data_IF_451281457959
#
_entry.id   IF_451281457959
#
_cell.length_a   1.000
_cell.length_b   1.000
_cell.length_c   1.000
_cell.angle_alpha   90.00
_cell.angle_beta   90.00
_cell.angle_gamma   90.00
#
_symmetry.space_group_name_H-M   'P 1'
#
loop_
_entity.id
_entity.type
_entity.pdbx_description
1 polymer ?
#
# COMPACT_ATOMS: atom_id res chain seq x y z
N UNK A 1 -12.37 11.25 4.72
CA UNK A 1 -12.05 11.77 5.67
C UNK A 1 -13.08 11.72 6.46
N UNK A 2 -13.06 11.71 8.07
CA UNK A 2 -14.23 11.39 8.96
C UNK A 2 -14.37 12.91 9.67
N UNK A 3 -15.20 13.40 10.13
CA UNK A 3 -15.48 14.88 10.57
C UNK A 3 -14.56 14.59 11.87
N UNK A 4 -14.36 13.09 12.51
CA UNK A 4 -13.56 12.82 14.14
C UNK A 4 -12.16 13.68 13.39
N UNK A 5 -11.21 12.74 12.47
CA UNK A 5 -10.04 13.58 11.93
C UNK A 5 -9.83 15.06 11.78
N UNK A 6 -11.01 15.64 10.84
CA UNK A 6 -10.77 16.98 10.68
C UNK A 6 -10.67 17.72 12.40
N UNK A 7 -11.66 17.57 12.85
CA UNK A 7 -12.26 17.93 14.31
C UNK A 7 -10.82 17.79 14.94
N UNK A 8 -10.08 16.95 15.37
CA UNK A 8 -8.69 16.16 15.73
C UNK A 8 -7.76 17.12 15.69
N UNK A 9 -7.59 17.25 14.01
CA UNK A 9 -6.56 18.41 13.98
C UNK A 9 -6.42 19.72 13.95
N UNK A 10 -7.84 20.43 14.16
CA UNK A 10 -7.59 21.69 14.21
C UNK A 10 -8.87 22.51 15.12
N UNK A 11 -8.59 21.18 16.42
CA UNK A 11 -9.16 21.74 17.78
C UNK A 11 -7.85 22.14 18.41
N UNK A 12 -6.99 23.40 18.81
CA UNK A 12 -6.16 23.89 19.56
C UNK A 12 -6.17 23.74 20.88
N UNK A 13 -6.02 22.53 21.98
CA UNK A 13 -6.66 22.84 23.24
C UNK A 13 -5.05 22.38 24.22
N UNK A 14 -4.95 23.08 25.17
CA UNK A 14 -3.65 22.51 26.20
C UNK A 14 -3.54 20.73 26.24
N UNK A 15 -2.62 20.43 26.10
CA UNK A 15 -1.82 19.49 25.97
C UNK A 15 -2.34 18.32 25.17
N UNK A 16 -3.41 18.68 24.09
CA UNK A 16 -3.02 18.02 22.71
C UNK A 16 -1.83 17.98 21.93
N UNK A 17 -1.62 17.22 21.13
CA UNK A 17 0.03 17.30 20.45
C UNK A 17 -0.17 18.41 19.10
N UNK A 18 -1.04 18.72 19.02
CA UNK A 18 -1.60 19.78 17.78
C UNK A 18 -1.48 20.88 18.41
N UNK A 19 -1.35 21.24 19.16
CA UNK A 19 -0.78 22.44 20.12
C UNK A 19 -0.24 23.24 20.40
N UNK A 20 1.36 21.99 19.81
CA UNK A 20 2.84 22.29 19.80
C UNK A 20 3.12 22.66 17.98
N UNK A 21 4.02 24.16 18.34
CA UNK A 21 4.20 24.47 17.29
C UNK A 21 4.97 23.54 16.46
N UNK A 22 6.00 22.85 16.69
CA UNK A 22 6.56 21.45 16.23
C UNK A 22 5.75 20.43 15.56
N UNK A 23 4.79 20.06 16.02
CA UNK A 23 3.74 19.05 15.38
C UNK A 23 2.55 19.85 14.93
N UNK A 24 2.12 20.94 14.68
CA UNK A 24 1.16 21.59 14.38
C UNK A 24 0.11 20.08 13.09
N UNK A 25 0.01 20.03 12.87
CA UNK A 25 -0.67 18.80 12.24
C UNK A 25 -0.82 17.50 12.88
N UNK A 26 -0.04 17.15 13.88
CA UNK A 26 -0.43 15.57 14.46
C UNK A 26 -1.79 15.82 15.11
N UNK A 27 -2.07 14.46 14.90
CA UNK A 27 -3.71 14.26 16.19
C UNK A 27 -2.85 13.68 17.17
N UNK A 28 -1.96 12.82 16.88
CA UNK A 28 -1.52 11.98 18.28
C UNK A 28 0.36 11.94 18.51
N UNK A 29 0.76 11.53 19.24
CA UNK A 29 2.34 11.09 19.32
C UNK A 29 2.83 9.76 18.49
N UNK A 30 3.45 10.25 17.49
CA UNK A 30 4.19 9.52 16.61
C UNK A 30 2.63 8.94 15.57
N UNK A 31 2.49 9.44 15.04
CA UNK A 31 1.39 9.71 13.91
C UNK A 31 1.76 9.28 12.80
N UNK A 32 1.83 8.38 11.65
CA UNK A 32 2.81 7.82 10.15
C UNK A 32 2.43 9.09 9.65
N UNK A 33 3.66 9.31 8.95
CA UNK A 33 3.62 10.76 8.37
C UNK A 33 2.68 10.40 6.70
N UNK A 34 2.25 9.40 6.32
CA UNK A 34 1.29 9.20 5.22
C UNK A 34 0.01 9.23 5.74
N UNK A 35 -0.17 9.37 6.89
CA UNK A 35 -1.98 9.36 7.69
C UNK A 35 -2.12 11.33 7.40
N UNK A 36 -0.98 11.76 7.99
CA UNK A 36 -0.78 13.58 8.24
C UNK A 36 -1.02 14.00 6.62
N UNK A 37 -0.09 13.86 5.55
CA UNK A 37 -0.43 14.53 3.98
C UNK A 37 -1.00 13.39 3.21
N UNK A 38 -2.12 12.25 3.58
CA UNK A 38 -3.25 12.13 2.81
C UNK A 38 -4.38 12.76 3.62
N UNK A 39 -4.22 12.86 4.49
CA UNK A 39 -5.30 14.10 5.53
C UNK A 39 -5.44 15.18 4.68
N UNK A 40 -4.24 15.77 4.68
CA UNK A 40 -3.89 17.38 3.56
C UNK A 40 -4.29 17.08 2.88
N UNK A 41 -4.25 15.93 2.08
CA UNK A 41 -4.02 15.68 0.21
C UNK A 41 -5.97 15.81 0.27
N UNK A 42 -6.36 15.12 0.90
CA UNK A 42 -8.06 14.77 1.29
C UNK A 42 -8.66 16.41 1.57
N UNK A 43 -8.04 16.52 3.01
CA UNK A 43 -8.76 18.37 2.51
C UNK A 43 -8.99 19.95 1.92
N UNK A 44 -7.52 19.33 1.23
CA UNK A 44 -7.64 19.79 -0.55
C UNK A 44 -8.54 19.77 -2.14
N UNK A 45 -8.48 18.14 -1.31
CA UNK A 45 -9.44 17.78 -2.46
C UNK A 45 -9.28 17.24 -3.62
N UNK A 46 -7.64 16.95 -3.52
CA UNK A 46 -6.79 16.41 -4.63
C UNK A 46 -6.44 14.57 -4.25
N UNK A 47 -6.77 14.23 -3.07
CA UNK A 47 -6.37 12.99 -2.60
C UNK A 47 -6.78 11.72 -3.90
N UNK A 48 -7.75 12.41 -5.07
CA UNK A 48 -8.11 11.32 -5.45
C UNK A 48 -7.19 10.93 -6.69
N UNK A 49 -6.01 12.12 -7.22
CA UNK A 49 -5.15 11.51 -8.33
C UNK A 49 -4.24 10.69 -7.63
N UNK A 50 -4.56 10.29 -6.60
CA UNK A 50 -3.25 9.45 -5.66
C UNK A 50 -4.10 8.04 -5.15
N UNK A 51 -4.92 8.47 -5.34
CA UNK A 51 -5.51 6.91 -4.32
C UNK A 51 -5.77 5.49 -5.27
N UNK A 52 -5.99 5.72 -6.48
CA UNK A 52 -6.01 4.68 -7.08
C UNK A 52 -4.20 3.92 -7.41
N UNK A 53 -3.37 4.57 -7.35
CA UNK A 53 -1.81 4.45 -6.97
C UNK A 53 -1.89 3.92 -5.92
N UNK A 54 -2.38 4.42 -4.47
CA UNK A 54 -2.73 3.67 -3.30
C UNK A 54 -3.18 2.25 -3.14
N UNK A 55 -4.16 2.08 -3.63
CA UNK A 55 -4.60 0.69 -4.00
C UNK A 55 -4.25 0.21 -4.40
N UNK A 56 -3.58 0.08 -5.13
CA UNK A 56 -2.74 -1.18 -6.46
C UNK A 56 -1.68 -0.96 -5.35
N UNK A 57 -1.02 0.07 -4.74
CA UNK A 57 0.36 -0.25 -4.12
C UNK A 57 -0.12 -1.37 -2.60
N UNK A 58 -0.82 -0.93 -2.02
CA UNK A 58 -1.85 -1.92 -1.19
C UNK A 58 -1.75 -3.49 -1.44
N UNK A 59 -2.46 -3.90 -2.48
CA UNK A 59 -3.11 -5.13 -2.99
C UNK A 59 -1.90 -6.04 -3.32
N UNK A 60 -1.09 -5.18 -4.03
CA UNK A 60 0.54 -5.95 -4.44
C UNK A 60 1.51 -6.00 -3.01
N UNK A 61 1.57 -5.35 -2.00
CA UNK A 61 2.06 -5.58 -0.63
C UNK A 61 1.52 -6.61 0.04
N UNK A 62 0.20 -6.92 -0.31
CA UNK A 62 -0.36 -8.04 0.95
C UNK A 62 -0.29 -8.91 0.24
N UNK A 63 -0.43 -8.80 -1.31
CA UNK A 63 0.21 -10.25 -2.68
C UNK A 63 2.02 -10.42 -1.87
N UNK A 64 2.75 -9.45 -1.48
CA UNK A 64 3.99 -10.32 -1.15
C UNK A 64 4.01 -10.37 0.39
N UNK A 65 3.54 -10.29 1.13
CA UNK A 65 3.04 -10.87 2.39
C UNK A 65 3.06 -12.07 2.26
N UNK A 66 1.49 -12.18 1.45
CA UNK A 66 0.78 -13.85 1.29
C UNK A 66 2.38 -14.40 0.53
N UNK A 67 3.09 -14.24 -0.33
CA UNK A 67 4.35 -15.17 -0.76
C UNK A 67 5.54 -14.69 0.41
N UNK A 68 5.79 -14.15 1.18
CA UNK A 68 6.25 -14.33 2.50
C UNK A 68 5.73 -15.02 3.13
N UNK A 69 4.94 -15.41 3.43
CA UNK A 69 3.96 -16.21 4.17
C UNK A 69 4.14 -17.65 3.97
N UNK A 70 3.83 -17.96 2.80
CA UNK A 70 3.95 -18.82 2.14
C UNK A 70 4.74 -19.86 2.01
N UNK A 71 6.52 -19.09 1.55
CA UNK A 71 7.25 -19.20 1.42
C UNK A 71 8.18 -19.73 3.20
N UNK A 72 7.95 -18.74 4.00
CA UNK A 72 8.24 -18.69 5.62
C UNK A 72 7.41 -20.34 5.86
N UNK A 73 6.35 -20.78 5.34
CA UNK A 73 5.57 -21.78 6.04
C UNK A 73 5.87 -23.23 5.18
N UNK A 74 6.74 -23.31 4.04
CA UNK A 74 7.13 -23.98 3.57
C UNK A 74 6.52 -24.77 2.47
N UNK A 75 5.89 -24.22 2.57
CA UNK A 75 4.38 -24.14 1.28
C UNK A 75 4.87 -24.15 -0.09
N UNK A 76 5.57 -22.81 -0.77
CA UNK A 76 6.16 -22.85 -1.83
C UNK A 76 7.67 -22.74 -1.42
N UNK A 77 8.54 -23.53 -2.59
CA UNK A 77 9.98 -23.18 -2.14
C UNK A 77 10.20 -22.08 -2.90
N UNK A 78 11.05 -21.44 -2.25
CA UNK A 78 11.87 -19.96 -2.51
C UNK A 78 13.76 -19.95 -2.01
N UNK A 79 14.29 -19.46 -2.93
CA UNK A 79 15.68 -19.02 -2.92
C UNK A 79 15.61 -17.83 -1.81
N UNK A 80 16.81 -17.37 -0.36
CA UNK A 80 16.55 -16.85 0.53
C UNK A 80 17.80 -15.84 -0.16
N UNK A 81 18.90 -16.35 -0.90
CA UNK A 81 20.17 -15.65 -0.65
C UNK A 81 20.56 -15.40 -2.22
N UNK A 82 21.72 -14.52 -2.73
CA UNK A 82 22.36 -14.99 -4.14
C UNK A 82 23.15 -15.84 -4.38
N UNK A 83 23.78 -16.61 -3.06
CA UNK A 83 24.09 -17.74 -3.34
C UNK A 83 23.57 -18.94 -3.41
N UNK A 84 22.32 -18.83 -2.26
CA UNK A 84 21.61 -20.08 -2.91
C UNK A 84 21.33 -19.99 -4.83
N UNK A 85 20.96 -19.02 -5.07
CA UNK A 85 20.42 -18.67 -6.40
C UNK A 85 21.54 -19.16 -7.19
N UNK A 86 22.84 -18.76 -7.09
CA UNK A 86 24.00 -19.47 -7.58
C UNK A 86 24.28 -20.92 -7.84
N UNK A 87 23.96 -21.04 -7.01
CA UNK A 87 24.15 -22.84 -6.07
C UNK A 87 22.72 -23.77 -7.45
N UNK A 88 21.86 -23.27 -7.04
CA UNK A 88 20.35 -23.49 -8.00
C UNK A 88 21.05 -23.48 -9.30
N UNK A 89 21.20 -22.51 -9.58
CA UNK A 89 21.70 -22.81 -11.51
C UNK A 89 22.49 -23.60 -11.55
N UNK A 90 23.89 -23.57 -10.81
CA UNK A 90 24.71 -24.34 -11.13
C UNK A 90 24.41 -25.99 -11.19
N UNK A 91 23.57 -26.20 -10.20
CA UNK A 91 22.91 -27.51 -9.88
C UNK A 91 22.11 -27.59 -11.35
N UNK A 92 21.22 -27.18 -11.43
CA UNK A 92 20.46 -26.97 -13.08
C UNK A 92 20.77 -27.41 -13.46
N UNK A 93 22.12 -26.88 -13.84
CA UNK A 93 22.94 -27.38 -15.24
C UNK A 93 23.68 -28.45 -15.42
N UNK A 94 24.17 -28.84 -14.00
CA UNK A 94 24.84 -30.21 -13.70
C UNK A 94 23.63 -31.17 -13.91
N UNK A 95 22.71 -30.93 -13.88
CA UNK A 95 21.71 -31.93 -13.58
C UNK A 95 21.29 -32.08 -15.22
N UNK A 96 20.89 -31.32 -16.28
CA UNK A 96 20.75 -30.76 -17.32
C UNK A 96 21.56 -31.87 -17.78
N UNK A 97 23.02 -31.03 -17.82
CA UNK A 97 24.39 -32.10 -18.73
C UNK A 97 24.43 -33.61 -17.87
N UNK A 98 23.64 -33.79 -17.03
CA UNK A 98 23.73 -35.52 -16.50
C UNK A 98 22.50 -36.51 -17.03
N UNK A 99 21.58 -35.37 -17.65
CA UNK A 99 20.19 -36.13 -18.05
C UNK A 99 20.96 -36.43 -19.17
N UNK A 100 21.48 -35.09 -20.27
CA UNK A 100 22.27 -35.77 -21.61
C UNK A 100 23.53 -36.74 -21.77
N UNK A 101 24.30 -36.79 -20.71
CA UNK A 101 25.42 -37.70 -20.75
C UNK A 101 24.81 -39.28 -20.44
N UNK A 102 23.68 -39.49 -19.65
CA UNK A 102 22.61 -40.42 -19.65
C UNK A 102 22.51 -41.17 -20.89
N UNK A 103 21.90 -40.17 -21.28
CA UNK A 103 21.00 -40.10 -22.67
C UNK A 103 21.91 -40.99 -23.47
N UNK A 104 23.44 -40.28 -23.50
CA UNK A 104 24.25 -40.98 -24.60
C UNK A 104 25.02 -42.21 -24.16
N UNK A 105 25.12 -42.43 -22.99
CA UNK A 105 25.46 -43.35 -22.52
C UNK A 105 24.62 -44.70 -22.74
N UNK A 106 23.19 -44.32 -22.64
CA UNK A 106 22.25 -45.64 -22.83
C UNK A 106 22.43 -45.37 -23.72
N UNK A 107 22.41 -44.49 -25.51
CA UNK A 107 22.89 -44.69 -27.15
C UNK A 107 24.24 -45.63 -26.96
N UNK A 108 25.32 -45.15 -26.37
CA UNK A 108 26.63 -45.73 -26.49
C UNK A 108 26.38 -47.38 -25.86
N UNK A 109 26.12 -47.57 -24.59
CA UNK A 109 26.35 -48.94 -24.11
C UNK A 109 25.42 -50.37 -25.10
N UNK A 110 24.32 -49.53 -26.24
CA UNK A 110 23.39 -50.38 -26.91
C UNK A 110 24.63 -51.44 -28.12
N UNK A 111 25.87 -50.98 -27.83
CA UNK A 111 27.22 -51.72 -28.89
C UNK A 111 26.99 -53.56 -28.82
N UNK A 112 26.37 -53.64 -26.91
CA UNK A 112 26.90 -55.31 -26.75
C UNK A 112 25.02 -56.26 -26.81
N UNK A 113 24.13 -55.31 -27.15
CA UNK A 113 23.02 -56.12 -27.51
C UNK A 113 23.14 -56.31 -29.61
N UNK A 114 22.10 -57.61 -29.85
CA UNK A 114 21.97 -57.96 -31.00
C UNK A 114 21.79 -56.57 -31.98
N UNK A 115 22.21 -56.47 -32.88
CA UNK A 115 21.95 -55.56 -33.79
C UNK A 115 20.21 -55.71 -34.06
N UNK A 116 19.41 -56.58 -33.82
CA UNK A 116 18.05 -56.36 -34.61
C UNK A 116 17.59 -55.37 -33.00
N UNK A 117 17.85 -55.70 -31.65
CA UNK A 117 17.25 -55.02 -30.72
C UNK A 117 17.42 -53.87 -30.52
N UNK A 118 18.86 -53.12 -30.77
CA UNK A 118 19.28 -51.79 -30.94
C UNK A 118 18.40 -51.13 -31.61
N UNK A 119 18.31 -51.45 -33.47
CA UNK A 119 17.28 -51.03 -34.55
C UNK A 119 15.83 -50.46 -33.67
N UNK A 120 15.52 -51.58 -32.75
CA UNK A 120 14.35 -51.10 -32.25
C UNK A 120 14.02 -50.52 -30.95
N UNK A 121 15.17 -50.52 -30.32
CA UNK A 121 15.78 -49.47 -29.38
C UNK A 121 15.58 -47.94 -29.09
N UNK A 122 16.29 -47.76 -30.27
CA UNK A 122 16.64 -46.28 -30.56
C UNK A 122 15.64 -45.15 -30.46
N UNK A 123 14.63 -45.52 -31.44
CA UNK A 123 13.43 -44.69 -31.59
C UNK A 123 12.17 -44.96 -30.53
N UNK A 124 12.55 -45.94 -29.91
CA UNK A 124 11.52 -46.08 -28.58
C UNK A 124 11.84 -45.06 -27.20
N UNK A 125 13.28 -45.15 -27.37
CA UNK A 125 13.71 -44.08 -26.30
C UNK A 125 14.21 -42.75 -26.47
N UNK A 126 14.04 -42.07 -28.26
CA UNK A 126 14.37 -41.21 -28.47
C UNK A 126 12.54 -40.32 -27.97
N UNK A 127 11.79 -40.90 -28.43
CA UNK A 127 10.24 -41.06 -28.21
C UNK A 127 9.83 -40.45 -26.71
N UNK A 128 10.30 -41.52 -25.63
CA UNK A 128 10.88 -41.28 -24.20
C UNK A 128 11.18 -39.87 -23.68
N UNK A 129 11.82 -39.42 -24.27
CA UNK A 129 12.86 -38.47 -23.52
C UNK A 129 12.30 -37.49 -24.45
N UNK A 130 11.41 -36.97 -25.77
CA UNK A 130 10.60 -36.13 -26.21
C UNK A 130 9.22 -35.92 -25.43
N UNK A 131 8.75 -37.05 -24.92
CA UNK A 131 7.47 -37.42 -24.21
C UNK A 131 7.69 -36.54 -22.63
N UNK A 132 8.83 -36.88 -22.09
CA UNK A 132 9.26 -36.55 -20.84
C UNK A 132 9.13 -35.01 -20.56
N UNK A 133 10.15 -34.78 -21.80
CA UNK A 133 10.25 -33.02 -21.68
C UNK A 133 8.93 -32.08 -21.89
N UNK A 134 8.46 -33.01 -22.94
CA UNK A 134 6.73 -32.34 -23.27
C UNK A 134 6.05 -32.49 -21.84
N UNK A 135 5.62 -33.53 -21.25
CA UNK A 135 5.47 -33.58 -19.80
C UNK A 135 5.47 -32.46 -19.38
N UNK A 136 7.05 -32.12 -18.84
CA UNK A 136 7.60 -31.21 -17.67
C UNK A 136 7.33 -29.82 -18.09
N UNK A 137 6.96 -29.58 -20.05
CA UNK A 137 6.66 -28.02 -20.40
C UNK A 137 5.44 -28.06 -19.91
N UNK A 138 4.37 -29.12 -19.78
CA UNK A 138 2.89 -28.52 -19.88
C UNK A 138 2.49 -28.40 -18.62
N UNK A 139 3.14 -29.05 -17.69
CA UNK A 139 2.93 -29.10 -15.76
C UNK A 139 3.50 -27.95 -15.56
N UNK A 140 4.31 -27.54 -16.10
CA UNK A 140 4.42 -26.09 -15.97
C UNK A 140 3.65 -24.93 -16.43
N UNK A 141 3.39 -25.30 -17.71
CA UNK A 141 2.24 -24.50 -18.28
C UNK A 141 0.84 -24.44 -17.42
N UNK A 142 0.25 -25.85 -16.78
CA UNK A 142 -0.91 -25.85 -16.19
C UNK A 142 -0.58 -24.91 -14.80
N UNK A 143 0.96 -25.18 -14.08
CA UNK A 143 0.82 -24.34 -13.01
C UNK A 143 1.05 -22.79 -13.18
N UNK A 144 1.93 -22.34 -14.24
CA UNK A 144 1.21 -20.62 -14.58
C UNK A 144 -0.40 -20.25 -14.61
N UNK A 145 -1.14 -20.98 -15.01
CA UNK A 145 -2.82 -21.20 -15.29
C UNK A 145 -3.22 -21.16 -14.26
N UNK A 146 -3.00 -22.13 -13.03
CA UNK A 146 -4.07 -22.18 -11.54
C UNK A 146 -3.15 -20.78 -10.69
N UNK A 147 -1.86 -20.46 -11.18
CA UNK A 147 -1.43 -19.35 -10.56
C UNK A 147 -2.40 -18.06 -11.14
N UNK A 148 -2.51 -17.44 -12.39
CA UNK A 148 -3.71 -16.48 -12.76
C UNK A 148 -4.98 -16.75 -12.28
N UNK A 149 -5.08 -17.94 -12.04
CA UNK A 149 -6.91 -18.37 -11.39
C UNK A 149 -6.70 -17.96 -10.05
N UNK A 150 -5.93 -18.10 -9.38
CA UNK A 150 -6.11 -17.83 -8.12
C UNK A 150 -5.91 -15.95 -7.66
N UNK A 151 -4.83 -15.43 -8.66
CA UNK A 151 -5.11 -13.82 -8.70
C UNK A 151 -6.00 -13.31 -9.14
N UNK A 152 -6.97 -14.14 -10.01
CA UNK A 152 -8.15 -13.57 -10.39
C UNK A 152 -9.38 -13.22 -9.50
N UNK A 153 -9.01 -14.10 -8.39
CA UNK A 153 -10.13 -14.60 -7.28
C UNK A 153 -9.98 -13.24 -6.36
N UNK A 154 -8.99 -13.06 -6.04
CA UNK A 154 -8.82 -11.79 -4.91
C UNK A 154 -9.65 -9.99 -5.52
N UNK A 155 -10.37 -9.94 -6.26
CA UNK A 155 -11.27 -8.44 -6.04
C UNK A 155 -12.31 -8.35 -4.76
N UNK A 156 -11.43 -7.81 -3.87
CA UNK A 156 -12.46 -7.82 -2.01
C UNK A 156 -13.59 -7.41 -1.77
N UNK A 157 -14.79 -7.78 -1.85
CA UNK A 157 -15.72 -7.29 -1.39
C UNK A 157 -15.50 -6.06 -0.03
N UNK A 158 -14.58 -6.19 0.32
CA UNK A 158 -14.45 -5.12 1.46
C UNK A 158 -14.15 -3.80 1.16
N UNK A 159 -13.37 -3.64 -0.76
CA UNK A 159 -14.18 -2.35 -0.70
C UNK A 159 -14.88 -1.85 -1.42
N UNK A 160 -16.06 -2.61 -1.35
CA UNK A 160 -17.14 -2.42 -1.36
C UNK A 160 -18.22 -1.91 -0.07
N UNK A 161 -17.76 -2.40 0.88
CA UNK A 161 -18.65 -1.74 2.09
C UNK A 161 -18.09 -0.63 2.75
N UNK A 162 -16.66 -0.28 1.99
CA UNK A 162 -15.98 1.09 2.45
C UNK A 162 -16.43 1.97 1.46
N UNK A 163 -16.84 1.78 0.27
CA UNK A 163 -17.43 2.98 -0.89
C UNK A 163 -18.98 3.05 -0.20
N UNK A 164 -19.97 2.10 0.21
CA UNK A 164 -21.12 2.58 0.72
C UNK A 164 -20.92 3.55 2.58
N UNK A 165 -19.85 3.28 2.85
CA UNK A 165 -19.76 4.02 3.63
C UNK A 165 -19.20 5.76 3.64
N UNK A 166 -18.33 5.80 2.50
CA UNK A 166 -18.43 7.26 2.25
C UNK A 166 -18.72 7.85 1.33
N UNK A 167 -19.61 7.55 0.16
CA UNK A 167 -20.52 7.90 -0.45
C UNK A 167 -22.23 7.34 -0.31
N UNK A 168 -22.97 8.14 0.15
CA UNK A 168 -24.36 7.60 0.71
C UNK A 168 -25.38 7.94 -0.30
N UNK A 169 -25.08 8.53 -1.10
CA UNK A 169 -25.81 9.26 -2.21
C UNK A 169 -25.65 8.50 -3.68
N UNK A 170 -24.56 7.36 -3.91
CA UNK A 170 -24.40 7.16 -5.01
C UNK A 170 -25.34 6.39 -5.33
N UNK A 171 -26.23 6.09 -6.60
CA UNK A 171 -26.90 5.21 -6.31
C UNK A 171 -26.11 3.51 -6.70
N UNK A 172 -26.52 3.15 -5.61
CA UNK A 172 -26.18 1.84 -5.25
C UNK A 172 -26.56 0.90 -6.63
N UNK A 173 -26.97 1.08 -7.63
CA UNK A 173 -27.45 0.36 -8.95
C UNK A 173 -26.29 0.03 -9.19
N UNK A 174 -25.75 1.50 -9.95
CA UNK A 174 -24.27 1.93 -10.76
C UNK A 174 -23.29 0.98 -9.90
N UNK A 175 -22.89 1.00 -8.37
CA UNK A 175 -21.61 0.09 -8.20
C UNK A 175 -22.12 -1.20 -8.17
N UNK A 176 -23.23 -1.61 -7.91
CA UNK A 176 -24.03 -3.18 -7.44
C UNK A 176 -23.67 -4.02 -9.51
N UNK A 177 -24.23 -3.00 -10.38
CA UNK A 177 -23.55 -3.20 -11.46
C UNK A 177 -22.04 -3.50 -12.28
N UNK A 178 -21.52 -2.64 -11.78
CA UNK A 178 -20.33 -2.64 -12.08
C UNK A 178 -19.53 -3.48 -11.75
N UNK A 179 -19.61 -4.05 -9.96
CA UNK A 179 -19.27 -5.38 -9.67
C UNK A 179 -19.69 -6.69 -10.22
N UNK A 180 -21.23 -6.58 -10.38
CA UNK A 180 -21.75 -7.50 -11.03
C UNK A 180 -20.68 -7.89 -12.46
N UNK A 181 -20.91 -6.97 -13.31
CA UNK A 181 -19.67 -7.01 -14.50
C UNK A 181 -18.34 -7.27 -14.36
N UNK A 182 -17.91 -7.11 -12.85
CA UNK A 182 -16.32 -7.88 -12.93
C UNK A 182 -16.62 -8.84 -12.41
N UNK A 183 -17.28 -9.30 -11.67
CA UNK A 183 -17.73 -10.83 -11.56
C UNK A 183 -17.54 -11.44 -12.29
N UNK A 184 -18.78 -11.34 -13.84
CA UNK A 184 -19.30 -11.55 -14.51
C UNK A 184 -17.69 -12.07 -15.62
N UNK A 185 -16.79 -10.97 -15.81
CA UNK A 185 -15.81 -10.70 -16.31
C UNK A 185 -14.56 -11.88 -15.55
N UNK A 186 -14.53 -11.53 -14.46
CA UNK A 186 -13.69 -12.67 -14.09
C UNK A 186 -14.03 -14.55 -13.87
N UNK A 187 -15.68 -14.45 -13.80
CA UNK A 187 -16.23 -15.78 -13.92
C UNK A 187 -15.90 -16.90 -15.02
N UNK A 188 -16.04 -15.79 -16.11
CA UNK A 188 -15.35 -15.90 -17.89
C UNK A 188 -14.26 -16.42 -17.69
N UNK A 189 -12.99 -15.48 -17.52
CA UNK A 189 -12.10 -15.95 -17.41
C UNK A 189 -11.35 -16.70 -16.60
N UNK A 190 -12.02 -17.30 -15.36
CA UNK A 190 -11.90 -18.17 -14.49
C UNK A 190 -12.30 -19.89 -15.39
N UNK A 191 -13.32 -19.16 -16.30
CA UNK A 191 -13.84 -20.45 -16.55
C UNK A 191 -12.94 -20.72 -17.81
N UNK A 192 -12.70 -19.80 -18.79
CA UNK A 192 -11.56 -20.08 -19.94
C UNK A 192 -10.43 -20.62 -18.90
N UNK A 193 -10.04 -20.07 -18.14
CA UNK A 193 -8.51 -20.69 -17.38
C UNK A 193 -9.27 -21.84 -16.99
N UNK A 194 -9.74 -22.73 -16.41
CA UNK A 194 -10.04 -23.56 -16.18
C UNK A 194 -10.58 -24.64 -17.69
N UNK A 195 -11.22 -24.46 -18.82
CA UNK A 195 -10.94 -24.90 -19.85
C UNK A 195 -9.58 -25.05 -20.35
N UNK A 196 -8.69 -24.51 -20.63
CA UNK A 196 -7.45 -24.19 -20.83
C UNK A 196 -6.71 -25.23 -19.76
N UNK A 197 -6.92 -25.21 -18.70
CA UNK A 197 -6.22 -26.62 -17.24
C UNK A 197 -6.87 -27.46 -17.74
N UNK A 198 -7.82 -27.89 -18.10
CA UNK A 198 -8.55 -29.31 -18.58
C UNK A 198 -8.15 -29.76 -20.05
N UNK A 199 -8.16 -28.88 -20.59
CA UNK A 199 -7.30 -29.70 -21.64
C UNK A 199 -5.96 -29.74 -21.68
N UNK A 200 -5.19 -28.98 -20.88
CA UNK A 200 -3.57 -29.69 -20.62
C UNK A 200 -4.09 -31.09 -20.00
N UNK A 201 -4.83 -30.88 -19.02
CA UNK A 201 -4.77 -32.13 -18.05
C UNK A 201 -4.96 -33.40 -18.71
N UNK A 202 -6.03 -33.12 -19.89
CA UNK A 202 -5.95 -34.37 -20.74
C UNK A 202 -4.89 -34.72 -21.83
N UNK A 203 -3.96 -33.69 -22.16
CA UNK A 203 -3.10 -34.04 -23.26
C UNK A 203 -2.14 -34.64 -21.95
N UNK A 204 -1.91 -33.98 -21.03
CA UNK A 204 -0.81 -34.31 -19.74
C UNK A 204 -1.35 -36.27 -19.77
N UNK A 205 -2.35 -36.36 -19.00
CA UNK A 205 -2.98 -37.96 -19.16
C UNK A 205 -2.78 -38.88 -20.43
N UNK A 206 -2.68 -38.37 -21.62
CA UNK A 206 -2.13 -38.92 -22.87
C UNK A 206 -0.77 -39.16 -22.56
N UNK A 207 -0.17 -38.50 -22.59
CA UNK A 207 0.95 -38.53 -22.62
C UNK A 207 1.78 -39.36 -20.95
N UNK A 208 1.70 -39.68 -20.16
CA UNK A 208 1.52 -40.31 -19.15
C UNK A 208 0.90 -41.82 -20.01
N UNK A 209 0.01 -41.70 -20.29
CA UNK A 209 -0.03 -43.24 -21.03
C UNK A 209 1.03 -43.39 -21.98
N UNK A 210 1.22 -43.10 -22.60
CA UNK A 210 1.90 -42.96 -24.14
C UNK A 210 3.53 -43.57 -23.08
N UNK A 211 4.07 -42.72 -22.67
CA UNK A 211 5.00 -43.14 -21.45
C UNK A 211 4.87 -44.24 -20.90
N UNK A 212 4.21 -44.45 -20.12
CA UNK A 212 3.83 -45.88 -19.55
C UNK A 212 3.86 -46.58 -20.61
N UNK A 213 3.33 -47.33 -21.44
CA UNK A 213 3.51 -48.17 -22.91
C UNK A 213 4.94 -47.99 -23.61
N UNK A 214 5.52 -46.92 -23.53
CA UNK A 214 6.82 -46.77 -24.34
C UNK A 214 7.52 -47.33 -23.04
N UNK A 215 7.88 -47.54 -21.38
CA UNK A 215 8.59 -47.54 -20.68
C UNK A 215 8.19 -49.40 -20.53
N UNK A 216 7.09 -49.57 -21.14
CA UNK A 216 6.82 -51.13 -21.11
C UNK A 216 7.49 -51.94 -21.85
N UNK A 217 7.21 -51.16 -22.81
CA UNK A 217 7.97 -52.10 -24.19
C UNK A 217 9.55 -51.89 -24.72
N UNK A 218 9.94 -50.82 -23.85
CA UNK A 218 11.53 -50.83 -23.41
C UNK A 218 11.85 -52.26 -22.80
N UNK A 219 10.56 -52.02 -21.14
CA UNK A 219 11.35 -53.08 -20.10
C UNK A 219 11.49 -54.72 -20.84
N UNK A 220 10.49 -54.94 -21.96
CA UNK A 220 10.16 -56.15 -22.15
C UNK A 220 11.83 -56.35 -23.40
N UNK A 221 12.03 -55.63 -24.22
CA UNK A 221 13.18 -55.85 -24.86
C UNK A 221 14.48 -56.31 -24.09
N UNK A 222 14.55 -55.10 -23.20
CA UNK A 222 15.57 -54.87 -22.07
C UNK A 222 15.88 -56.49 -21.04
N UNK A 223 15.20 -57.36 -21.05
CA UNK A 223 15.08 -57.86 -19.88
C UNK A 223 15.67 -57.66 -18.66
N UNK A 224 15.18 -57.44 -18.13
CA UNK A 224 14.73 -56.98 -16.14
C UNK A 224 15.83 -56.48 -15.62
N UNK A 225 17.32 -57.27 -15.80
CA UNK A 225 18.51 -57.18 -15.63
C UNK A 225 19.75 -56.59 -16.28
N UNK A 226 19.19 -55.34 -16.77
CA UNK A 226 20.42 -54.31 -17.44
C UNK A 226 20.72 -53.13 -16.18
N UNK A 227 22.01 -52.78 -16.58
CA UNK A 227 22.67 -51.34 -16.49
C UNK A 227 21.96 -50.19 -16.67
N UNK A 228 21.07 -50.61 -18.07
CA UNK A 228 19.83 -49.54 -18.92
C UNK A 228 18.66 -48.87 -18.02
N UNK A 229 18.12 -49.76 -17.45
CA UNK A 229 17.10 -49.75 -16.64
C UNK A 229 17.05 -48.94 -14.91
N UNK A 230 18.67 -48.87 -14.79
CA UNK A 230 19.68 -48.34 -13.60
C UNK A 230 19.37 -46.62 -14.16
N UNK A 231 20.01 -46.59 -15.19
CA UNK A 231 20.40 -45.30 -16.03
C UNK A 231 19.00 -44.45 -16.24
N UNK A 232 17.90 -44.77 -16.92
CA UNK A 232 16.25 -44.71 -16.96
C UNK A 232 16.00 -44.47 -15.39
N UNK A 233 16.20 -45.20 -14.21
CA UNK A 233 15.65 -44.37 -13.01
C UNK A 233 16.48 -43.80 -12.93
N UNK A 234 18.11 -43.31 -12.75
CA UNK A 234 18.41 -42.29 -12.06
C UNK A 234 18.14 -41.21 -13.11
N UNK A 235 17.52 -41.10 -14.56
CA UNK A 235 17.50 -40.13 -15.15
C UNK A 235 16.03 -39.29 -14.90
N UNK A 236 14.92 -40.56 -14.53
CA UNK A 236 14.07 -40.26 -13.74
C UNK A 236 14.00 -39.23 -12.30
N UNK A 237 14.52 -39.48 -11.53
CA UNK A 237 14.89 -38.85 -10.39
C UNK A 237 15.72 -37.89 -10.74
N UNK A 238 16.57 -37.34 -11.65
CA UNK A 238 17.65 -36.18 -11.84
C UNK A 238 16.23 -35.56 -12.33
N UNK A 239 15.32 -35.62 -13.49
CA UNK A 239 14.14 -34.92 -13.99
C UNK A 239 13.25 -34.36 -13.09
N UNK A 240 12.76 -35.11 -11.63
CA UNK A 240 12.09 -34.97 -10.80
C UNK A 240 12.63 -33.75 -9.71
N UNK A 241 13.99 -33.75 -9.50
CA UNK A 241 14.78 -32.90 -8.82
C UNK A 241 14.90 -31.89 -9.75
N UNK A 242 15.15 -31.84 -10.90
CA UNK A 242 15.14 -30.36 -11.82
C UNK A 242 14.07 -29.55 -12.12
N UNK A 243 13.02 -29.98 -11.92
CA UNK A 243 11.74 -29.62 -12.04
C UNK A 243 11.05 -29.26 -10.70
N UNK A 244 11.94 -29.59 -9.74
CA UNK A 244 11.79 -28.80 -8.12
C UNK A 244 12.21 -27.74 -8.23
N UNK A 245 14.07 -27.61 -8.66
CA UNK A 245 14.60 -26.42 -9.04
C UNK A 245 14.02 -25.67 -9.89
N UNK A 246 13.65 -25.93 -10.89
CA UNK A 246 13.15 -24.61 -11.54
C UNK A 246 11.52 -23.93 -11.33
N UNK A 247 10.38 -24.88 -10.34
CA UNK A 247 9.44 -24.21 -9.55
C UNK A 247 10.12 -23.36 -8.61
N UNK A 248 11.18 -23.51 -7.53
CA UNK A 248 12.13 -22.95 -6.89
C UNK A 248 12.25 -21.63 -7.10
N UNK A 249 12.79 -21.76 -8.19
CA UNK A 249 13.26 -20.65 -9.34
C UNK A 249 12.22 -19.72 -9.83
N UNK A 250 11.33 -20.24 -10.20
CA UNK A 250 9.96 -19.60 -10.73
C UNK A 250 9.33 -18.87 -9.44
N UNK A 251 9.04 -19.40 -8.49
CA UNK A 251 8.35 -18.46 -7.25
C UNK A 251 9.39 -17.49 -7.01
N UNK A 252 10.69 -17.72 -6.90
CA UNK A 252 12.00 -16.53 -6.57
C UNK A 252 11.68 -15.90 -7.50
N UNK A 253 11.76 -16.03 -8.61
CA UNK A 253 11.52 -14.65 -9.93
C UNK A 253 10.28 -13.97 -9.49
N UNK A 254 9.39 -14.38 -9.20
CA UNK A 254 8.46 -13.90 -9.25
C UNK A 254 8.38 -13.36 -8.14
N UNK A 255 8.94 -13.05 -6.68
CA UNK A 255 8.63 -12.16 -5.64
C UNK A 255 9.05 -11.59 -5.77
N UNK A 256 10.60 -11.57 -6.68
CA UNK A 256 11.66 -10.24 -6.77
C UNK A 256 11.00 -9.64 -7.40
N UNK A 257 10.14 -9.84 -8.80
CA UNK A 257 9.50 -8.95 -9.42
C UNK A 257 7.89 -7.83 -8.92
N UNK A 258 8.00 -8.34 -8.10
CA UNK A 258 6.91 -8.04 -7.31
C UNK A 258 7.34 -6.98 -5.93
N UNK A 259 8.24 -7.59 -5.49
CA UNK A 259 9.16 -6.77 -4.74
C UNK A 259 9.68 -5.37 -5.95
N UNK A 260 10.21 -5.85 -6.86
CA UNK A 260 10.58 -4.88 -7.42
C UNK A 260 9.62 -3.84 -8.21
N UNK A 261 8.65 -4.03 -8.34
CA UNK A 261 7.16 -3.71 -8.95
C UNK A 261 6.35 -2.20 -7.87
N UNK A 262 6.60 -3.07 -6.36
CA UNK A 262 6.54 -2.30 -5.80
C UNK A 262 7.33 -1.16 -5.31
N UNK A 263 8.49 -0.94 -5.67
CA UNK A 263 9.84 -0.22 -5.38
C UNK A 263 9.22 0.81 -6.08
N UNK A 264 9.17 0.76 -7.57
CA UNK A 264 8.86 1.51 -8.53
C UNK A 264 7.53 2.41 -8.55
N UNK A 265 6.28 1.79 -7.95
CA UNK A 265 5.10 2.14 -7.83
C UNK A 265 5.26 3.18 -6.64
N UNK A 266 5.90 2.77 -5.68
CA UNK A 266 6.01 3.69 -4.26
C UNK A 266 6.66 4.87 -5.01
N UNK A 267 7.78 4.83 -5.35
CA UNK A 267 8.56 6.19 -6.34
C UNK A 267 8.16 7.11 -7.05
N UNK A 268 6.77 6.09 -7.86
CA UNK A 268 6.17 6.85 -8.68
C UNK A 268 4.96 7.81 -7.46
N UNK A 269 4.41 7.28 -6.68
CA UNK A 269 3.49 7.72 -6.12
C UNK A 269 4.15 9.30 -5.03
N UNK A 270 5.13 8.53 -4.94
CA UNK A 270 6.33 9.64 -3.75
C UNK A 270 6.15 10.77 -4.57
N UNK A 271 6.48 10.70 -5.90
CA UNK A 271 6.40 11.75 -6.86
C UNK A 271 5.36 12.63 -7.18
N UNK A 272 4.23 11.84 -7.31
CA UNK A 272 3.00 12.54 -7.73
C UNK A 272 2.68 13.03 -6.71
N UNK A 273 2.35 12.38 -4.98
CA UNK A 273 2.48 13.20 -3.82
C UNK A 273 3.37 14.52 -3.81
N UNK A 274 4.62 14.80 -4.01
CA UNK A 274 5.43 15.80 -4.10
C UNK A 274 4.97 16.68 -5.02
N UNK A 275 4.75 16.97 -5.92
CA UNK A 275 4.50 17.92 -6.99
C UNK A 275 2.52 18.32 -6.23
N UNK A 276 1.42 17.32 -6.04
CA UNK A 276 0.60 18.04 -5.08
C UNK A 276 0.99 19.31 -3.75
N UNK A 277 2.05 18.20 -3.38
CA UNK A 277 2.17 18.89 -1.88
C UNK A 277 3.11 20.43 -2.51
N UNK A 278 3.64 20.45 -3.15
CA UNK A 278 4.28 21.62 -3.49
C UNK A 278 3.24 22.97 -3.82
N UNK A 279 2.23 22.55 -4.48
CA UNK A 279 1.04 23.48 -4.86
C UNK A 279 -0.04 23.82 -3.30
N UNK A 280 0.29 22.63 -2.61
CA UNK A 280 -0.41 23.17 -1.64
C UNK A 280 0.14 23.78 -0.93
N UNK A 281 1.63 23.79 -0.69
CA UNK A 281 2.89 23.91 0.21
C UNK A 281 2.11 26.00 -0.10
N UNK A 282 2.79 26.03 -1.54
CA UNK A 282 2.47 27.52 -2.19
C UNK A 282 1.45 28.42 -1.54
N UNK A 283 0.28 27.61 -1.96
CA UNK A 283 -1.12 28.21 -1.55
C UNK A 283 -1.45 28.54 0.16
N UNK A 284 -0.73 27.58 0.68
CA UNK A 284 -0.74 28.03 2.44
C UNK A 284 0.37 28.85 2.69
N UNK A 285 1.32 29.10 2.25
CA UNK A 285 2.41 29.82 2.70
C UNK A 285 1.56 31.08 2.38
N UNK A 286 1.80 31.57 0.83
CA UNK A 286 0.79 32.29 0.09
C UNK A 286 0.30 33.11 1.05
N UNK A 287 -0.84 32.49 1.48
CA UNK A 287 -1.56 32.77 2.19
C UNK A 287 -1.95 33.17 3.59
N UNK A 288 -0.79 32.52 4.52
CA UNK A 288 -0.12 32.59 5.22
C UNK A 288 0.22 34.20 5.41
N UNK A 289 1.37 34.42 4.87
CA UNK A 289 1.64 35.67 4.35
C UNK A 289 1.20 36.41 4.28
N UNK A 290 0.01 36.59 3.49
CA UNK A 290 -1.45 37.92 3.22
C UNK A 290 -1.68 37.90 4.80
N UNK A 291 -2.34 36.92 5.45
CA UNK A 291 -2.79 37.05 6.75
C UNK A 291 -1.98 37.41 7.51
N UNK A 292 -0.53 37.47 7.55
CA UNK A 292 0.26 37.83 8.68
C UNK A 292 0.54 39.64 8.47
N UNK A 293 0.41 39.59 6.92
CA UNK A 293 0.93 41.24 6.65
C UNK A 293 -0.46 41.83 7.33
N UNK A 294 -1.59 41.21 7.28
CA UNK A 294 -3.23 42.19 7.68
C UNK A 294 -3.26 42.08 8.89
N UNK A 295 -2.70 41.23 10.09
CA UNK A 295 -2.98 41.08 11.68
C UNK A 295 -1.47 41.32 12.57
N UNK A 296 -0.53 41.13 11.54
CA UNK A 296 0.63 41.31 12.56
C UNK A 296 1.43 42.35 12.14
N UNK A 297 1.24 43.17 11.06
CA UNK A 297 1.95 44.17 10.80
C UNK A 297 3.73 43.43 10.39
N UNK A 298 4.61 44.37 10.29
CA UNK A 298 5.96 43.85 9.59
C UNK A 298 6.81 42.57 10.48
N UNK A 299 5.97 41.59 10.44
CA UNK A 299 6.81 40.37 11.37
C UNK A 299 6.79 38.94 10.48
N UNK A 300 7.76 38.46 10.69
CA UNK A 300 7.86 37.73 9.61
C UNK A 300 7.19 36.82 9.74
N UNK A 301 6.56 36.04 8.67
CA UNK A 301 5.12 34.74 8.87
C UNK A 301 5.93 33.31 8.98
N UNK A 302 5.35 32.78 9.60
CA UNK A 302 5.60 31.22 9.44
C UNK A 302 5.73 30.64 8.37
N UNK A 303 6.28 29.40 8.11
CA UNK A 303 6.70 28.85 6.66
C UNK A 303 6.30 27.44 6.80
N UNK A 304 5.28 27.04 6.08
CA UNK A 304 5.54 25.43 6.28
C UNK A 304 5.93 24.61 4.94
N UNK A 305 6.78 23.42 5.01
CA UNK A 305 7.55 22.57 4.28
C UNK A 305 6.53 20.96 3.89
N UNK A 306 6.70 20.88 2.75
CA UNK A 306 5.42 19.54 2.68
C UNK A 306 6.31 18.75 2.05
N UNK A 307 6.66 17.70 2.48
CA UNK A 307 7.22 16.19 1.27
C UNK A 307 6.24 15.02 1.83
N UNK A 308 6.45 14.09 1.10
CA UNK A 308 5.53 12.98 1.20
C UNK A 308 5.93 12.03 2.49
N UNK A 309 7.35 12.28 3.04
CA UNK A 309 8.04 11.71 4.14
C UNK A 309 8.60 12.70 5.68
N UNK A 310 7.69 13.84 5.60
CA UNK A 310 8.04 14.94 6.36
C UNK A 310 7.40 16.11 6.25
N UNK A 311 6.88 16.57 6.93
CA UNK A 311 7.16 18.57 7.05
C UNK A 311 7.64 19.31 7.94
N UNK A 312 7.98 20.81 7.89
CA UNK A 312 8.73 21.65 9.03
C UNK A 312 7.52 22.51 8.89
N UNK A 313 7.39 23.26 9.85
CA UNK A 313 6.91 24.52 10.48
C UNK A 313 7.19 25.15 11.54
N UNK A 314 8.05 26.63 11.02
CA UNK A 314 8.74 27.35 11.76
C UNK A 314 8.68 28.84 11.14
N UNK A 315 9.52 29.67 11.92
CA UNK A 315 9.47 31.30 11.54
C UNK A 315 11.17 31.26 11.44
N UNK A 316 11.19 32.13 10.63
CA UNK A 316 12.71 32.48 9.87
C UNK A 316 13.24 33.41 10.86
N UNK A 317 14.26 32.69 11.90
CA UNK A 317 15.34 33.67 12.89
C UNK A 317 14.11 34.19 14.24
N UNK A 318 12.65 33.97 14.48
CA UNK A 318 11.96 33.35 15.92
C UNK A 318 11.51 32.53 16.29
N UNK A 319 11.53 32.28 17.61
CA UNK A 319 11.70 31.20 18.25
C UNK A 319 10.76 31.39 19.35
N UNK A 320 10.28 32.93 19.40
CA UNK A 320 9.13 32.99 20.63
C UNK A 320 8.43 32.09 20.30
N UNK A 321 7.78 32.14 21.88
CA UNK A 321 6.35 31.68 22.34
C UNK A 321 4.99 32.06 22.00
N UNK A 322 5.04 33.65 21.82
CA UNK A 322 4.41 34.52 20.74
C UNK A 322 4.17 34.14 19.39
N UNK A 323 5.23 34.25 18.75
CA UNK A 323 5.25 33.91 17.54
C UNK A 323 5.25 32.62 17.05
N UNK A 324 5.68 31.12 18.07
CA UNK A 324 5.08 30.31 17.89
C UNK A 324 3.46 29.76 17.48
N UNK A 325 2.62 30.57 18.73
CA UNK A 325 1.19 30.55 19.02
C UNK A 325 0.65 31.49 17.67
N UNK A 326 1.17 32.58 17.16
CA UNK A 326 0.84 33.42 16.47
C UNK A 326 0.39 32.13 15.32
N UNK A 327 1.77 31.94 14.67
CA UNK A 327 2.18 31.28 13.95
C UNK A 327 1.53 29.77 13.45
N UNK A 328 0.60 29.27 14.91
CA UNK A 328 -0.50 28.10 14.69
C UNK A 328 -1.57 28.26 14.50
N UNK A 329 -2.00 29.87 14.61
CA UNK A 329 -3.40 30.75 14.76
C UNK A 329 -3.77 30.66 12.72
N UNK A 330 -2.19 31.75 12.40
CA UNK A 330 -2.16 32.17 10.99
C UNK A 330 -2.19 30.54 9.76
N UNK A 331 -2.00 29.18 10.39
CA UNK A 331 -1.43 28.37 9.99
C UNK A 331 -3.41 27.62 9.50
N UNK A 332 -4.05 28.10 10.39
CA UNK A 332 -5.19 27.20 11.01
C UNK A 332 -6.19 28.43 10.04
N UNK A 333 -6.34 29.53 10.43
CA UNK A 333 -6.86 30.16 9.42
C UNK A 333 -6.64 30.25 8.02
N UNK A 334 -5.13 29.81 7.58
CA UNK A 334 -4.95 29.78 6.21
C UNK A 334 -5.10 28.94 5.90
N UNK A 335 -5.45 27.74 6.45
CA UNK A 335 -5.90 26.48 5.98
C UNK A 335 -7.99 26.66 5.65
N UNK A 336 -8.69 27.18 7.20
CA UNK A 336 -10.07 27.53 6.54
C UNK A 336 -10.14 28.49 5.49
N UNK A 337 -9.01 29.56 5.21
CA UNK A 337 -10.04 30.08 4.00
C UNK A 337 -9.60 29.11 2.83
N UNK A 338 -8.32 28.18 2.74
CA UNK A 338 -8.11 27.90 1.66
C UNK A 338 -9.09 26.46 1.41
N UNK A 339 -9.76 25.83 2.12
CA UNK A 339 -10.72 24.61 2.26
C UNK A 339 -11.90 24.56 2.51
N UNK A 340 -12.32 23.46 2.44
CA UNK A 340 -14.16 23.40 3.36
C UNK A 340 -13.40 22.68 4.23
N UNK A 341 -12.93 23.22 5.19
CA UNK A 341 -12.87 22.87 6.64
C UNK A 341 -14.20 23.64 7.53
N UNK A 342 -14.69 22.90 8.12
CA UNK A 342 -16.33 23.48 8.55
C UNK A 342 -16.12 24.08 9.72
N UNK A 343 -15.34 23.98 10.99
CA UNK A 343 -14.97 24.23 12.50
C UNK A 343 -13.39 24.34 12.76
N UNK A 344 -13.49 25.20 13.57
CA UNK A 344 -12.25 25.66 14.34
C UNK A 344 -12.34 25.50 15.60
N UNK A 345 -11.75 25.23 16.58
CA UNK A 345 -11.68 25.37 18.06
C UNK A 345 -10.44 25.91 18.47
N UNK A 346 -10.00 27.05 19.09
CA UNK A 346 -8.79 27.62 19.74
C UNK A 346 -9.09 27.88 21.30
N UNK A 347 -8.37 27.52 21.92
CA UNK A 347 -8.23 27.37 23.80
C UNK A 347 -6.96 28.96 24.01
N UNK A 348 -7.70 29.25 25.15
CA UNK A 348 -6.96 30.73 25.58
C UNK A 348 -5.68 30.28 25.86
N UNK A 349 -4.98 29.58 25.68
CA UNK A 349 -3.68 29.07 25.62
C UNK A 349 -2.54 29.63 24.99
N UNK A 350 -3.47 29.63 23.57
CA UNK A 350 -2.83 30.37 22.10
C UNK A 350 -3.24 31.89 22.11
N UNK A 351 -3.55 32.83 22.90
CA UNK A 351 -3.45 34.09 22.83
C UNK A 351 -2.92 34.53 23.85
N UNK A 352 -2.40 33.69 25.14
CA UNK A 352 -1.28 34.26 26.34
C UNK A 352 -0.57 35.05 26.47
N UNK A 353 0.46 34.56 25.49
CA UNK A 353 1.47 35.37 24.86
C UNK A 353 1.28 36.73 23.75
N UNK A 354 0.42 36.42 22.80
CA UNK A 354 0.09 37.54 21.58
C UNK A 354 -0.18 39.14 22.56
N UNK A 355 0.48 40.35 21.41
CA UNK A 355 0.11 41.43 21.91
C UNK A 355 -1.15 41.83 21.44
N UNK A 356 -2.21 42.61 22.47
CA UNK A 356 -3.37 42.64 22.36
C UNK A 356 -3.43 43.84 20.88
N UNK A 357 -3.10 44.21 20.43
CA UNK A 357 -3.03 45.02 19.25
C UNK A 357 -3.45 43.91 17.88
N UNK A 358 -2.41 42.76 18.40
CA UNK A 358 -2.46 41.46 17.55
C UNK A 358 -3.60 40.55 17.43
N UNK A 359 -4.02 40.54 18.70
CA UNK A 359 -5.38 39.97 19.29
C UNK A 359 -6.61 40.95 18.75
N UNK A 360 -6.79 41.95 18.91
CA UNK A 360 -7.76 42.88 18.23
C UNK A 360 -7.74 42.17 16.56
N UNK A 361 -6.93 42.76 15.81
CA UNK A 361 -6.60 42.11 14.48
C UNK A 361 -7.25 40.66 14.10
N UNK A 362 -6.57 39.64 15.22
CA UNK A 362 -6.99 38.43 14.91
C UNK A 362 -8.50 38.07 15.23
N UNK A 363 -9.13 38.70 16.51
CA UNK A 363 -10.77 38.76 16.23
C UNK A 363 -11.27 39.25 14.93
N UNK A 364 -10.74 40.11 14.57
CA UNK A 364 -11.89 40.76 13.65
C UNK A 364 -11.60 39.88 12.59
N UNK A 365 -10.28 39.29 11.98
CA UNK A 365 -10.37 37.92 11.06
C UNK A 365 -11.37 36.91 11.41
N UNK A 366 -11.79 36.63 12.64
CA UNK A 366 -12.12 35.51 12.51
C UNK A 366 -13.74 35.65 12.33
N UNK A 367 -13.66 37.05 12.97
CA UNK A 367 -14.89 37.42 12.67
C UNK A 367 -16.02 37.47 11.03
N UNK A 368 -14.66 37.35 9.83
CA UNK A 368 -15.21 37.46 8.75
C UNK A 368 -15.41 36.41 7.80
N UNK A 369 -15.60 35.36 8.91
CA UNK A 369 -15.85 33.62 8.21
C UNK A 369 -17.42 33.64 8.88
N UNK A 370 -18.30 33.69 7.91
CA UNK A 370 -19.76 33.32 7.71
C UNK A 370 -20.20 32.41 7.85
N UNK A 371 -19.29 31.10 6.65
CA UNK A 371 -19.69 30.07 6.73
C UNK A 371 -19.14 29.05 7.35
N UNK A 372 -18.39 29.06 8.12
CA UNK A 372 -17.24 28.32 9.64
C UNK A 372 -17.79 28.69 10.51
N UNK A 373 -17.95 27.61 11.59
CA UNK A 373 -18.34 27.85 12.61
C UNK A 373 -16.54 27.61 13.65
N UNK A 374 -16.57 28.76 14.26
CA UNK A 374 -15.34 29.05 14.86
C UNK A 374 -15.34 29.22 16.61
N UNK A 375 -14.95 27.99 17.47
CA UNK A 375 -14.79 28.20 18.65
C UNK A 375 -13.64 28.74 18.91
N UNK A 376 -13.92 29.84 20.28
CA UNK A 376 -12.51 30.77 20.72
C UNK A 376 -12.98 30.98 22.71
N UNK A 377 -11.80 29.96 23.07
CA UNK A 377 -12.34 30.32 24.36
C UNK A 377 -11.50 31.54 24.53
N UNK A 378 -11.95 32.87 25.41
CA UNK A 378 -11.04 33.99 25.75
C UNK A 378 -10.97 33.93 27.29
N UNK A 379 -9.79 34.45 28.15
CA UNK A 379 -10.13 35.08 29.39
C UNK A 379 -9.91 36.66 30.00
N UNK A 380 -9.40 37.54 28.74
CA UNK A 380 -8.83 38.51 29.06
C UNK A 380 -9.41 39.87 28.08
N UNK A 381 -11.09 39.66 28.13
CA UNK A 381 -12.06 40.56 27.09
C UNK A 381 -11.83 41.59 27.70
N UNK A 382 -11.41 42.44 28.89
CA UNK A 382 -11.47 43.85 29.02
C UNK A 382 -10.13 44.32 28.89
N UNK A 383 -9.09 43.44 28.02
CA UNK A 383 -8.30 44.03 27.85
C UNK A 383 -8.06 44.59 25.99
N UNK A 384 -9.10 44.22 25.38
CA UNK A 384 -8.77 44.34 24.03
C UNK A 384 -9.92 45.64 23.51
N UNK A 385 -9.87 46.25 22.54
CA UNK A 385 -10.41 47.31 22.16
C UNK A 385 -11.55 47.45 22.29
N UNK A 386 -12.80 48.30 22.43
CA UNK A 386 -13.92 48.38 22.82
C UNK A 386 -15.25 47.68 21.50
N UNK A 387 -14.77 48.54 20.48
CA UNK A 387 -14.67 47.18 18.65
C UNK A 387 -15.38 45.70 19.11
N UNK A 388 -13.61 45.39 19.65
CA UNK A 388 -13.77 43.81 19.64
C UNK A 388 -14.22 43.15 20.87
N UNK A 389 -14.42 44.32 21.97
CA UNK A 389 -15.22 43.67 22.60
C UNK A 389 -16.85 43.58 22.42
N UNK A 390 -17.09 44.88 21.83
CA UNK A 390 -18.75 44.33 21.30
C UNK A 390 -18.47 43.10 20.19
N UNK A 391 -17.59 42.83 19.23
CA UNK A 391 -18.03 42.12 18.91
C UNK A 391 -17.75 40.53 19.19
N UNK A 392 -17.31 40.19 20.42
CA UNK A 392 -16.88 39.12 21.54
C UNK A 392 -18.38 38.85 22.30
N UNK A 393 -19.10 40.18 22.99
CA UNK A 393 -20.39 40.29 23.53
C UNK A 393 -21.30 39.59 22.43
N UNK A 394 -21.43 40.05 21.53
CA UNK A 394 -22.47 39.59 20.61
C UNK A 394 -22.73 38.68 20.46
N UNK A 395 -21.11 37.67 20.36
CA UNK A 395 -20.93 36.43 19.40
C UNK A 395 -20.98 35.36 20.64
N UNK A 396 -20.43 35.74 22.45
CA UNK A 396 -20.50 34.83 23.62
C UNK A 396 -21.69 33.69 23.26
N UNK A 397 -21.43 32.99 24.11
CA UNK A 397 -22.14 31.79 24.02
C UNK A 397 -22.29 30.98 25.57
N UNK A 398 -21.28 31.26 26.13
CA UNK A 398 -21.30 30.72 27.26
C UNK A 398 -20.40 31.58 27.95
N UNK A 399 -20.39 32.28 29.21
CA UNK A 399 -19.85 32.71 30.39
C UNK A 399 -19.78 32.36 31.44
N UNK A 400 -18.33 31.44 31.71
CA UNK A 400 -18.10 30.79 32.86
C UNK A 400 -17.28 31.76 34.26
N UNK A 401 -18.11 31.42 35.34
CA UNK A 401 -17.41 32.50 36.37
C UNK A 401 -17.37 32.15 37.58
N UNK A 402 -17.17 32.36 38.90
CA UNK A 402 -17.62 32.18 40.12
C UNK A 402 -19.39 32.15 40.90
N UNK A 403 -19.86 31.38 41.70
CA UNK A 403 -21.20 31.31 42.26
C UNK A 403 -22.11 30.85 41.51
N UNK A 404 -21.74 29.98 40.92
CA UNK A 404 -22.95 29.11 39.90
C UNK A 404 -22.99 29.63 38.67
N UNK A 405 -22.10 30.14 38.15
CA UNK A 405 -21.91 30.33 36.81
C UNK A 405 -20.41 29.64 36.25
N UNK A 406 -19.98 28.41 37.58
CA UNK A 406 -19.05 27.16 36.80
C UNK A 406 -19.61 26.07 35.85
N UNK A 407 -18.74 25.95 35.15
CA UNK A 407 -19.44 24.74 33.94
C UNK A 407 -20.06 23.76 34.30
N UNK A 408 -20.12 23.47 35.72
CA UNK A 408 -21.26 21.97 36.47
C UNK A 408 -21.70 22.80 37.66
N UNK A 409 -21.84 24.23 37.49
CA UNK A 409 -22.60 24.75 38.74
C UNK A 409 -21.97 24.89 39.75
N UNK A 410 -21.13 24.24 39.92
CA UNK A 410 -20.35 24.55 41.87
C UNK A 410 -18.57 24.42 41.33
N UNK A 411 -17.71 24.85 42.76
CA UNK A 411 -16.71 24.94 42.54
C UNK A 411 -15.91 23.39 42.92
N UNK A 412 -15.23 22.97 42.15
CA UNK A 412 -14.33 21.75 42.53
C UNK A 412 -13.91 22.15 43.50
N UNK A 413 -13.18 22.89 44.49
CA UNK A 413 -12.41 23.66 44.56
C UNK A 413 -13.32 23.48 46.34
N UNK A 414 -14.73 23.73 46.07
CA UNK A 414 -15.22 24.14 47.53
C UNK A 414 -15.46 22.90 48.20
N UNK A 415 -15.31 21.48 48.54
CA UNK A 415 -15.22 20.47 48.69
C UNK A 415 -13.78 20.03 49.25
N UNK A 416 -13.21 21.02 50.26
CA UNK A 416 -12.40 19.88 51.35
C UNK A 416 -12.26 20.92 52.55
#
# INVERSE_FOLDING_TARGET
MSFRELLGTYTRIYGKQNCNENHPLHIVPNEKMSLIINRILKLFEVYNQVEDQEKTINSKDEQLKAYKTASQAEIIPTLKNKKEKSDSNEKIESIKQNIKNITTQIASQSVDLKSEQLIKLDPLRSQLVQLNLLKANIQSQIKRLEYKKNKNKNIDDTILFDLKQYFPNIELASITEINKFHQEINDILSEEINKQIEEKNIYLSEIEKQTKNLTQQISVILNEKSSINLAINRMLEDQKILDRLLDTRFFTEQKEMLSKDLKSLRATLDSSKEKLLTEIQQKINSKIELLNKDICNDTKPPIINLSPKKYTFFTIDDTGTGTNFKGLILLDLAILHLTQLPILIHDSVLFKNIAFDTMDNLINQYNTFIDKQIFIATDAINNYSEPVQEIIENKKVIVLGKNGNELFGYSWSSNK
#
